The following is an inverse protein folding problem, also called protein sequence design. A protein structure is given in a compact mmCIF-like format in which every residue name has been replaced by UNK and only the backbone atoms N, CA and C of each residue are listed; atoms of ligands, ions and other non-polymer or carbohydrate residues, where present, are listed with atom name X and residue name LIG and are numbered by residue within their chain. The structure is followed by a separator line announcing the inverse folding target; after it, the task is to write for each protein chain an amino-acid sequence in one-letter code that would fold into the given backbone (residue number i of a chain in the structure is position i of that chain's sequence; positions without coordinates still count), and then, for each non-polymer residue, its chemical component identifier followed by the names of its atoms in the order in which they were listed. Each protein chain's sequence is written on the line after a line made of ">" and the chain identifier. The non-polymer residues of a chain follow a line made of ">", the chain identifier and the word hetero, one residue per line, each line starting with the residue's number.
data_IF_704931110058
#
_entry.id   IF_704931110058
#
_cell.length_a   1.000
_cell.length_b   1.000
_cell.length_c   1.000
_cell.angle_alpha   90.00
_cell.angle_beta   90.00
_cell.angle_gamma   90.00
#
_symmetry.space_group_name_H-M   'P 1'
#
loop_
_entity.id
_entity.type
_entity.pdbx_description
1 polymer ?
#
# COMPACT_ATOMS: atom_id res chain seq x y z
N UNK A 1 -15.14 9.63 9.07
CA UNK A 1 -14.02 9.43 10.00
C UNK A 1 -13.53 8.02 9.82
N UNK A 2 -12.48 7.59 9.00
CA UNK A 2 -11.83 6.57 8.88
C UNK A 2 -11.23 5.69 10.55
N UNK A 3 -12.03 4.47 10.15
CA UNK A 3 -11.44 3.72 11.87
C UNK A 3 -9.91 3.96 12.25
N UNK A 4 -8.96 4.05 11.02
CA UNK A 4 -7.15 3.94 11.62
C UNK A 4 -7.05 5.71 12.52
N UNK A 5 -7.94 6.44 11.78
CA UNK A 5 -8.11 7.76 12.55
C UNK A 5 -8.51 8.14 13.92
N UNK A 6 -9.50 7.14 14.36
CA UNK A 6 -9.99 6.71 15.66
C UNK A 6 -9.24 6.25 16.53
N UNK A 7 -8.40 5.22 15.94
CA UNK A 7 -7.44 4.48 16.25
C UNK A 7 -5.96 5.32 17.14
N UNK A 8 -5.75 5.59 15.87
CA UNK A 8 -4.30 6.86 16.08
C UNK A 8 -4.66 7.87 16.66
N UNK A 9 -5.77 8.31 17.64
CA UNK A 9 -6.12 9.17 18.44
C UNK A 9 -5.77 8.70 19.69
N UNK A 10 -6.22 7.64 19.61
CA UNK A 10 -6.36 6.91 20.90
C UNK A 10 -5.10 6.12 21.37
N UNK A 11 -3.98 5.84 20.75
CA UNK A 11 -2.74 5.17 20.98
C UNK A 11 -1.69 5.77 21.69
N UNK A 12 -1.15 5.71 22.72
CA UNK A 12 0.03 6.28 23.36
C UNK A 12 1.14 6.54 22.54
N UNK A 13 1.88 8.03 22.48
CA UNK A 13 2.51 8.32 21.72
C UNK A 13 3.77 7.71 21.24
N UNK A 14 3.96 6.42 22.31
CA UNK A 14 5.27 5.26 21.95
C UNK A 14 4.50 4.04 21.14
N UNK A 15 3.78 4.18 20.70
CA UNK A 15 2.85 3.12 19.72
C UNK A 15 2.65 3.56 18.28
N UNK A 16 2.21 2.93 17.47
CA UNK A 16 2.42 2.99 16.13
C UNK A 16 1.39 2.08 15.48
N UNK A 17 0.17 2.48 14.38
CA UNK A 17 -0.59 1.35 14.05
C UNK A 17 0.25 1.25 12.64
N UNK A 18 0.42 0.46 12.34
CA UNK A 18 0.96 -0.72 11.21
C UNK A 18 -0.59 -0.98 10.69
N UNK A 19 -0.39 -1.10 8.85
CA UNK A 19 -1.40 -1.71 8.47
C UNK A 19 -0.99 -2.74 7.40
N UNK A 20 -1.57 -3.86 6.89
CA UNK A 20 -1.29 -4.93 5.97
C UNK A 20 -1.97 -5.29 5.38
N UNK A 21 -1.11 -4.83 3.73
CA UNK A 21 -2.13 -6.01 2.93
C UNK A 21 -2.32 -7.23 2.97
N UNK A 22 -3.29 -7.78 2.54
CA UNK A 22 -3.39 -9.71 2.39
C UNK A 22 -3.20 -9.84 0.79
N UNK A 23 -2.09 -10.26 0.37
CA UNK A 23 -1.53 -10.57 -0.84
C UNK A 23 -2.70 -11.59 -1.90
N UNK A 24 -3.46 -12.51 -0.73
CA UNK A 24 -4.39 -13.52 -1.33
C UNK A 24 -5.38 -13.09 -1.45
N UNK A 25 -6.40 -12.05 -1.43
CA UNK A 25 -7.14 -11.53 -1.72
C UNK A 25 -7.42 -11.10 -2.85
N UNK A 26 -7.49 -11.54 -3.61
CA UNK A 26 -8.54 -10.91 -5.25
C UNK A 26 -7.52 -11.27 -5.98
N UNK A 27 -7.47 -10.93 -7.10
CA UNK A 27 -6.75 -11.12 -8.26
C UNK A 27 -5.28 -10.10 -8.60
N UNK A 28 -5.44 -8.78 -8.06
CA UNK A 28 -4.69 -8.08 -7.98
C UNK A 28 -4.02 -8.08 -6.63
N UNK A 29 -4.13 -9.06 -5.53
CA UNK A 29 -3.45 -8.95 -4.08
C UNK A 29 -1.88 -8.85 -3.98
N UNK A 30 -1.58 -9.54 -4.67
CA UNK A 30 0.01 -9.35 -4.84
C UNK A 30 0.77 -7.97 -5.22
N UNK A 31 0.04 -7.48 -6.34
CA UNK A 31 0.53 -6.48 -6.70
C UNK A 31 -0.10 -5.10 -5.80
N UNK A 32 -0.90 -5.37 -4.93
CA UNK A 32 -2.02 -4.48 -4.23
C UNK A 32 -0.80 -4.11 -2.69
N UNK A 33 -0.19 -5.70 -2.48
CA UNK A 33 0.78 -6.26 -1.44
C UNK A 33 2.15 -5.18 -1.51
N UNK A 34 2.29 -5.70 -2.57
CA UNK A 34 3.57 -4.45 -3.09
C UNK A 34 3.65 -2.71 -3.16
N UNK A 35 2.60 -2.73 -4.01
CA UNK A 35 1.87 -0.90 -3.74
C UNK A 35 2.02 -0.79 -2.29
N UNK A 36 1.06 -1.06 -1.52
CA UNK A 36 1.46 -0.95 -0.05
C UNK A 36 2.72 -1.26 0.45
N UNK A 37 3.72 -1.99 0.14
CA UNK A 37 5.12 -1.55 0.82
C UNK A 37 6.05 -0.64 0.10
N UNK A 38 5.65 -0.37 -1.55
CA UNK A 38 6.29 0.77 -1.81
C UNK A 38 5.86 2.09 -0.99
N UNK A 39 3.99 1.83 -0.69
CA UNK A 39 3.63 3.74 -0.13
C UNK A 39 4.39 3.78 1.58
N UNK A 40 4.53 2.53 2.31
CA UNK A 40 5.39 2.67 3.35
C UNK A 40 6.94 3.64 3.30
N UNK A 41 7.20 2.78 2.12
CA UNK A 41 9.04 3.09 2.34
C UNK A 41 8.96 4.57 1.53
N UNK A 42 8.15 4.94 0.60
CA UNK A 42 7.86 6.50 -0.11
C UNK A 42 7.23 7.43 0.84
N UNK A 43 6.76 7.00 1.84
CA UNK A 43 6.38 7.68 3.05
C UNK A 43 4.87 8.26 2.26
N UNK A 44 4.20 7.42 1.85
CA UNK A 44 2.66 8.21 0.69
C UNK A 44 1.63 7.38 0.94
N UNK A 45 1.89 6.33 2.15
CA UNK A 45 0.44 5.40 2.55
C UNK A 45 -0.28 6.11 2.61
N UNK A 46 -0.60 7.15 3.24
CA UNK A 46 -1.64 8.06 4.08
C UNK A 46 -2.44 9.02 3.02
N UNK A 47 -1.99 9.32 1.67
CA UNK A 47 -2.34 9.49 0.32
C UNK A 47 -2.84 8.40 -0.52
N UNK A 48 -2.02 7.56 -0.75
CA UNK A 48 -2.07 6.37 -1.33
C UNK A 48 -3.31 5.50 -1.26
N UNK A 49 -3.75 5.78 0.03
CA UNK A 49 -4.68 4.71 0.29
C UNK A 49 -6.03 4.62 -0.01
N UNK A 50 -6.64 6.15 0.18
CA UNK A 50 -7.83 6.75 -0.46
C UNK A 50 -7.97 6.09 -1.62
N UNK A 51 -6.61 7.04 -2.58
CA UNK A 51 -6.61 6.67 -3.81
C UNK A 51 -6.84 5.28 -4.43
N UNK A 52 -6.86 4.06 -4.19
CA UNK A 52 -6.38 2.84 -4.28
C UNK A 52 -7.74 2.56 -3.74
N UNK A 53 -8.29 2.80 -2.68
CA UNK A 53 -9.76 1.98 -2.32
C UNK A 53 -10.69 2.98 -3.16
N UNK A 54 -10.77 4.32 -3.85
CA UNK A 54 -11.45 4.74 -4.98
C UNK A 54 -11.48 4.36 -6.12
N UNK A 55 -10.26 3.76 -6.87
CA UNK A 55 -10.03 3.13 -8.10
C UNK A 55 -10.58 1.79 -8.18
N UNK A 56 -10.21 0.79 -6.90
CA UNK A 56 -10.52 -0.23 -6.76
C UNK A 56 -12.32 -0.42 -6.82
N UNK A 57 -12.50 -0.10 -5.83
CA UNK A 57 -14.18 -0.06 -5.24
C UNK A 57 -15.28 1.34 -5.77
N UNK A 58 -14.73 2.20 -5.90
CA UNK A 58 -15.86 3.33 -6.12
C UNK A 58 -15.74 3.36 -8.14
N UNK A 59 -14.41 4.17 -8.48
CA UNK A 59 -14.68 3.57 -10.22
C UNK A 59 -14.28 2.66 -10.80
N UNK A 60 -13.80 2.04 -9.90
CA UNK A 60 -13.25 0.29 -10.42
C UNK A 60 -12.67 0.96 -11.88
N UNK A 61 -11.59 1.53 -12.07
CA UNK A 61 -10.52 2.02 -13.37
C UNK A 61 -9.41 1.25 -12.80
N UNK A 62 -9.08 0.61 -11.84
CA UNK A 62 -8.11 -0.32 -11.27
C UNK A 62 -8.40 -1.39 -11.64
N UNK A 63 -7.55 -2.22 -12.67
CA UNK A 63 -8.31 -3.62 -13.12
C UNK A 63 -6.55 -4.44 -13.20
N UNK A 64 -5.37 -3.93 -13.56
CA UNK A 64 -3.78 -4.21 -13.86
C UNK A 64 -2.78 -3.53 -12.71
N UNK A 65 -1.67 -4.31 -12.72
CA UNK A 65 -0.54 -4.02 -11.90
C UNK A 65 0.22 -2.52 -12.41
N UNK A 66 -0.54 -2.16 -13.54
CA UNK A 66 -0.09 -0.79 -14.52
C UNK A 66 -1.02 0.32 -14.06
N UNK A 67 -1.90 -0.53 -13.84
CA UNK A 67 -3.09 0.61 -13.26
C UNK A 67 -2.80 1.57 -11.72
N UNK A 68 -2.06 0.69 -10.94
CA UNK A 68 -1.90 0.59 -9.59
C UNK A 68 -0.93 1.57 -9.82
N UNK A 69 0.65 1.63 -10.47
CA UNK A 69 1.82 2.35 -10.97
C UNK A 69 0.86 3.63 -11.01
N UNK A 70 -0.24 3.99 -12.32
CA UNK A 70 -0.74 5.15 -12.70
C UNK A 70 -1.15 5.76 -11.11
N UNK A 71 -1.69 5.41 -10.51
CA UNK A 71 -1.90 5.87 -9.31
C UNK A 71 -0.93 6.69 -8.36
N UNK A 72 0.23 6.41 -8.59
CA UNK A 72 1.82 6.33 -7.71
C UNK A 72 2.04 7.75 -8.74
N UNK A 73 1.69 8.18 -9.76
CA UNK A 73 2.11 8.89 -11.00
C UNK A 73 1.29 9.90 -10.44
N UNK A 74 0.11 10.07 -9.93
CA UNK A 74 -0.95 11.05 -9.49
C UNK A 74 -0.25 11.89 -8.30
N UNK A 75 0.79 11.06 -7.39
CA UNK A 75 1.54 11.90 -6.20
C UNK A 75 2.49 11.77 -6.81
N UNK A 76 3.08 12.29 -8.17
CA UNK A 76 4.75 12.70 -8.39
C UNK A 76 5.91 11.35 -8.17
N UNK A 77 5.62 10.16 -8.05
CA UNK A 77 6.49 9.28 -7.51
C UNK A 77 6.24 8.36 -9.42
N UNK A 78 7.10 8.41 -10.25
CA UNK A 78 7.23 8.23 -11.74
C UNK A 78 7.53 6.65 -11.58
N UNK A 79 6.98 6.19 -12.71
CA UNK A 79 7.08 4.23 -13.09
C UNK A 79 8.46 3.93 -13.20
N UNK A 80 9.45 4.86 -13.21
CA UNK A 80 10.41 4.62 -13.19
C UNK A 80 11.30 4.38 -11.68
N UNK A 81 11.05 5.15 -10.98
CA UNK A 81 10.91 5.63 -9.28
C UNK A 81 10.13 4.16 -8.60
N UNK A 82 9.35 4.22 -9.43
CA UNK A 82 8.18 2.90 -8.53
C UNK A 82 8.70 1.78 -8.53
N UNK A 83 9.43 1.51 -10.37
CA UNK A 83 10.19 0.09 -10.60
C UNK A 83 11.84 0.20 -9.90
N UNK A 84 12.33 1.20 -9.55
CA UNK A 84 13.38 1.45 -8.43
C UNK A 84 13.06 1.11 -7.11
N UNK A 85 12.51 1.42 -6.46
CA UNK A 85 11.26 1.02 -5.40
C UNK A 85 10.74 -0.37 -5.08
N UNK A 86 10.11 -0.81 -6.04
CA UNK A 86 10.24 -2.60 -6.00
C UNK A 86 11.43 -3.05 -5.97
N UNK A 87 12.53 -3.08 -6.54
CA UNK A 87 14.02 -3.45 -6.35
C UNK A 87 14.47 -3.68 -5.20
N UNK A 88 14.04 -2.39 -4.38
CA UNK A 88 14.55 -2.15 -2.91
C UNK A 88 14.01 -3.47 -1.92
N UNK A 89 15.23 -3.60 -1.21
CA UNK A 89 15.34 -4.44 -0.16
C UNK A 89 14.75 -4.46 1.19
N UNK A 90 14.35 -2.89 1.19
CA UNK A 90 13.43 -2.59 2.41
C UNK A 90 12.27 -3.14 1.49
N UNK A 91 11.76 -2.33 0.81
CA UNK A 91 10.03 -3.03 0.44
C UNK A 91 10.06 -4.82 0.10
N UNK A 92 10.95 -5.18 -0.39
CA UNK A 92 10.80 -6.53 -0.22
C UNK A 92 11.11 -7.30 0.99
N UNK A 93 11.33 -6.61 2.13
CA UNK A 93 11.02 -7.17 3.25
C UNK A 93 9.75 -6.72 4.06
N UNK A 94 9.47 -5.81 3.70
CA UNK A 94 7.93 -5.64 3.99
C UNK A 94 7.40 -6.66 2.95
N UNK A 95 7.07 -6.41 2.14
CA UNK A 95 6.37 -7.30 1.63
C UNK A 95 6.72 -8.66 1.80
N UNK A 96 7.69 -9.54 1.98
CA UNK A 96 7.33 -10.68 2.97
C UNK A 96 7.16 -10.83 4.52
N UNK A 97 7.25 -9.58 5.19
CA UNK A 97 6.43 -9.10 6.71
C UNK A 97 4.75 -9.52 6.82
N UNK A 98 4.33 -8.60 5.62
CA UNK A 98 2.74 -8.56 4.94
C UNK A 98 2.74 -10.11 5.40
N UNK A 99 2.72 -10.88 3.97
CA UNK A 99 2.84 -12.18 3.86
C UNK A 99 2.81 -13.58 4.82
N UNK A 100 3.71 -13.37 5.90
CA UNK A 100 4.01 -14.30 6.76
C UNK A 100 3.68 -13.87 8.01
N UNK A 101 2.92 -12.73 8.20
CA UNK A 101 1.72 -12.64 9.51
C UNK A 101 0.54 -12.75 8.96
N UNK A 102 0.32 -12.90 7.93
CA UNK A 102 -1.29 -13.53 7.46
C UNK A 102 -1.06 -15.04 7.27
N UNK A 103 -0.44 -15.90 7.10
CA UNK A 103 0.07 -17.04 7.50
C UNK A 103 -0.15 -18.08 8.84
N UNK A 104 0.25 -16.75 9.66
CA UNK A 104 0.13 -17.61 11.09
C UNK A 104 -1.20 -17.28 11.78
#
# INVERSE_FOLDING_TARGET
>A
MNVDTAIRKRLPDDMKLEKYHVSQMGPLGPALTEAWAVAQYAGVDGKVEKLLFEGLQVKRDIKTAADIVMVFNQLGITSEKYAEMQSNFMVKALIARQDNLVEK
#
